data_IF_694512445343
#
_entry.id   IF_694512445343
#
_cell.length_a   1.000
_cell.length_b   1.000
_cell.length_c   1.000
_cell.angle_alpha   90.00
_cell.angle_beta   90.00
_cell.angle_gamma   90.00
#
_symmetry.space_group_name_H-M   'P 1'
#
loop_
_entity.id
_entity.type
_entity.pdbx_description
1 polymer ?
#
# COMPACT_ATOMS: atom_id res chain seq x y z
N UNK A 1 -5.15 10.74 8.57
CA UNK A 1 -3.89 10.97 9.03
C UNK A 1 -3.20 12.62 9.01
N UNK A 2 -2.16 13.44 9.95
CA UNK A 2 -1.82 14.43 10.41
C UNK A 2 -0.97 14.98 10.47
N UNK A 3 0.28 14.42 10.32
CA UNK A 3 1.50 14.58 10.31
C UNK A 3 1.89 14.95 8.75
N UNK A 4 2.80 16.09 8.87
CA UNK A 4 2.94 17.00 7.38
C UNK A 4 4.52 16.71 6.57
N UNK A 5 5.03 16.39 7.79
CA UNK A 5 6.60 15.72 7.59
C UNK A 5 7.20 14.27 7.40
N UNK A 6 8.17 13.99 6.66
CA UNK A 6 8.80 12.86 7.25
C UNK A 6 9.26 12.74 8.54
N UNK A 7 9.71 13.57 9.63
CA UNK A 7 10.06 13.68 11.33
C UNK A 7 9.23 12.79 11.68
N UNK A 8 7.80 13.04 11.40
CA UNK A 8 6.46 12.11 12.27
C UNK A 8 6.50 10.74 12.21
N UNK A 9 7.20 10.28 10.91
CA UNK A 9 7.30 8.91 10.72
C UNK A 9 8.62 8.63 11.38
N UNK A 10 9.49 9.21 11.16
CA UNK A 10 11.17 9.16 11.69
C UNK A 10 10.81 8.79 13.69
N UNK A 11 10.15 9.61 14.10
CA UNK A 11 9.82 10.24 15.16
C UNK A 11 9.46 8.59 15.78
N UNK A 12 8.00 8.24 15.30
CA UNK A 12 6.87 6.97 15.25
C UNK A 12 8.11 5.84 15.47
N UNK A 13 8.98 5.76 14.43
CA UNK A 13 9.89 4.71 14.22
C UNK A 13 10.84 4.64 15.37
N UNK A 14 11.77 6.01 15.69
CA UNK A 14 12.43 5.76 16.94
C UNK A 14 11.95 5.15 18.31
N UNK A 15 10.32 5.74 18.52
CA UNK A 15 9.79 5.50 19.72
C UNK A 15 9.38 3.81 19.87
N UNK A 16 9.24 3.25 18.68
CA UNK A 16 8.78 2.31 18.20
C UNK A 16 9.89 0.99 19.03
N UNK A 17 11.27 1.57 18.32
CA UNK A 17 12.37 0.75 18.55
C UNK A 17 12.79 0.88 19.93
N UNK A 18 12.68 2.02 20.96
CA UNK A 18 12.83 2.83 22.14
C UNK A 18 11.88 1.59 23.04
N UNK A 19 10.62 1.54 22.35
CA UNK A 19 9.74 0.85 23.10
C UNK A 19 10.35 -0.84 23.19
N UNK A 20 10.61 -1.32 22.03
CA UNK A 20 11.34 -2.81 21.95
C UNK A 20 12.06 -2.68 22.02
N UNK A 21 13.21 -2.13 22.39
CA UNK A 21 14.22 -1.99 22.95
C UNK A 21 14.23 -2.07 24.50
N UNK A 22 13.85 -1.51 25.47
CA UNK A 22 13.89 -0.98 26.52
C UNK A 22 12.80 -2.09 27.14
N UNK A 23 11.52 -2.06 26.49
CA UNK A 23 10.11 -2.88 27.30
C UNK A 23 9.94 -4.28 26.28
N UNK A 24 10.37 -4.70 25.78
CA UNK A 24 10.36 -5.80 24.53
C UNK A 24 9.99 -7.23 25.25
N UNK A 25 10.60 -7.45 26.55
CA UNK A 25 10.38 -8.58 27.37
C UNK A 25 8.68 -8.68 27.79
N UNK A 26 8.96 -7.53 28.36
CA UNK A 26 7.19 -6.78 28.90
C UNK A 26 6.02 -6.60 28.14
N UNK A 27 6.40 -6.37 26.83
CA UNK A 27 5.61 -6.38 25.68
C UNK A 27 5.05 -7.66 25.19
N UNK A 28 5.74 -8.62 24.89
CA UNK A 28 5.64 -9.94 24.54
C UNK A 28 4.39 -10.82 25.35
N UNK A 29 4.93 -10.37 27.07
CA UNK A 29 3.63 -11.00 27.75
C UNK A 29 2.21 -10.21 27.64
N UNK A 30 2.42 -9.00 27.16
CA UNK A 30 1.33 -8.27 26.87
C UNK A 30 0.29 -8.62 25.87
N UNK A 31 1.16 -8.86 24.13
CA UNK A 31 0.99 -9.14 23.31
C UNK A 31 0.53 -10.86 23.46
N UNK A 32 1.08 -11.72 24.40
CA UNK A 32 0.34 -12.73 24.07
C UNK A 32 -1.11 -12.95 24.94
N UNK A 33 -1.24 -12.18 25.56
CA UNK A 33 -2.40 -12.22 26.46
C UNK A 33 -3.95 -11.34 25.37
N UNK A 34 -3.43 -10.62 24.70
CA UNK A 34 -4.46 -10.48 23.68
C UNK A 34 -5.31 -11.20 22.24
N UNK A 35 -6.44 -11.30 22.30
CA UNK A 35 -7.23 -11.73 21.60
C UNK A 35 -6.90 -12.08 20.39
N UNK A 36 -6.43 -13.13 19.24
CA UNK A 36 -6.37 -13.71 18.19
C UNK A 36 -7.37 -12.94 17.38
N UNK A 37 -8.60 -13.07 17.61
CA UNK A 37 -9.97 -12.43 16.96
C UNK A 37 -9.72 -10.95 16.69
N UNK A 38 -9.30 -10.39 17.99
CA UNK A 38 -9.75 -8.75 17.33
C UNK A 38 -8.17 -8.56 16.89
N UNK A 39 -6.91 -9.23 16.87
CA UNK A 39 -5.81 -8.93 15.30
C UNK A 39 -6.49 -9.28 14.11
N UNK A 40 -7.31 -10.33 14.20
CA UNK A 40 -7.94 -10.43 12.81
C UNK A 40 -8.85 -9.23 12.33
N UNK A 41 -9.60 -9.02 12.98
CA UNK A 41 -10.54 -7.73 13.03
C UNK A 41 -9.88 -6.76 12.86
N UNK A 42 -9.04 -6.04 13.68
CA UNK A 42 -7.51 -5.09 12.93
C UNK A 42 -7.19 -5.48 11.49
N UNK A 43 -6.88 -6.35 11.25
CA UNK A 43 -5.94 -7.08 10.25
C UNK A 43 -6.86 -6.65 9.02
N UNK A 44 -7.97 -7.16 9.06
CA UNK A 44 -9.51 -7.04 8.47
C UNK A 44 -9.51 -6.16 7.79
N UNK A 45 -9.64 -4.94 9.05
CA UNK A 45 -10.09 -3.34 8.73
C UNK A 45 -8.49 -2.82 8.20
N UNK A 46 -7.82 -2.90 8.48
CA UNK A 46 -6.42 -2.51 7.43
C UNK A 46 -6.40 -2.76 6.17
N UNK A 47 -6.71 -3.92 5.76
CA UNK A 47 -6.72 -4.55 4.57
C UNK A 47 -7.51 -3.91 3.66
N UNK A 48 -9.22 -3.98 4.41
CA UNK A 48 -9.97 -2.85 3.68
C UNK A 48 -9.57 -1.95 2.93
N UNK A 49 -9.18 -0.93 4.30
CA UNK A 49 -8.76 0.65 4.06
C UNK A 49 -7.92 0.25 2.95
N UNK A 50 -6.85 -0.54 3.14
CA UNK A 50 -5.85 -0.48 1.69
C UNK A 50 -6.08 -0.88 0.54
N UNK A 51 -7.33 -1.62 0.94
CA UNK A 51 -8.04 -1.88 -0.72
C UNK A 51 -8.70 -0.49 -0.99
N UNK A 52 -9.41 -0.30 -0.26
CA UNK A 52 -9.99 1.02 -0.93
C UNK A 52 -9.21 2.16 -1.45
N UNK A 53 -8.26 2.24 -1.46
CA UNK A 53 -7.06 2.94 -2.15
C UNK A 53 -6.96 2.91 -3.52
N UNK A 54 -7.04 1.57 -3.50
CA UNK A 54 -7.20 1.04 -5.33
C UNK A 54 -8.30 1.90 -5.96
N UNK A 55 -9.86 2.17 -5.28
CA UNK A 55 -10.85 3.06 -5.68
C UNK A 55 -10.85 4.46 -5.59
N UNK A 56 -9.80 5.02 -5.05
CA UNK A 56 -9.47 6.58 -4.86
C UNK A 56 -8.82 6.52 -6.45
N UNK A 57 -8.09 5.21 -7.16
CA UNK A 57 -7.33 5.96 -8.29
C UNK A 57 -7.83 7.25 -9.62
N UNK A 58 -7.10 7.89 -9.83
CA UNK A 58 -7.47 8.97 -11.01
C UNK A 58 -7.87 8.15 -12.06
N UNK A 59 -7.43 6.96 -12.50
CA UNK A 59 -8.01 5.59 -13.33
C UNK A 59 -8.27 4.78 -13.50
N UNK A 60 -9.25 4.00 -14.23
CA UNK A 60 -9.61 2.82 -13.87
C UNK A 60 -7.96 1.96 -14.71
N UNK A 61 -7.41 2.30 -15.51
CA UNK A 61 -6.00 1.50 -15.56
C UNK A 61 -5.25 1.57 -14.42
N UNK A 62 -4.84 3.11 -14.00
CA UNK A 62 -4.47 2.59 -12.47
C UNK A 62 -4.59 1.86 -11.07
N UNK A 63 -6.01 2.17 -10.98
CA UNK A 63 -6.51 0.88 -10.66
C UNK A 63 -6.34 -0.57 -10.69
N UNK A 64 -6.95 -0.67 -11.90
CA UNK A 64 -6.35 -2.51 -12.62
C UNK A 64 -4.79 -2.96 -12.18
N UNK A 65 -3.63 -1.87 -12.43
CA UNK A 65 -2.51 -2.36 -11.81
C UNK A 65 -2.42 -2.49 -10.60
N UNK A 66 -2.92 -1.68 -9.44
CA UNK A 66 -2.75 -1.94 -8.38
C UNK A 66 -3.79 -3.24 -8.10
N UNK A 67 -5.03 -3.70 -8.42
CA UNK A 67 -4.82 -4.83 -8.38
C UNK A 67 -4.53 -6.47 -8.79
N UNK A 68 -3.76 -6.39 -10.04
CA UNK A 68 -2.86 -6.99 -10.70
C UNK A 68 -2.03 -7.33 -9.39
N UNK A 69 -1.34 -6.25 -9.06
CA UNK A 69 -0.27 -6.16 -8.16
C UNK A 69 -0.54 -6.97 -7.06
N UNK A 70 -1.70 -6.53 -6.23
CA UNK A 70 -2.33 -7.76 -5.00
C UNK A 70 -2.41 -8.99 -5.38
N UNK A 71 -3.30 -8.98 -6.56
CA UNK A 71 -3.53 -10.63 -7.07
C UNK A 71 -2.31 -11.34 -7.21
N UNK A 72 -1.39 -10.98 -7.73
CA UNK A 72 0.00 -11.61 -8.23
C UNK A 72 0.83 -11.55 -6.69
N UNK A 73 1.15 -10.77 -6.04
CA UNK A 73 1.65 -11.03 -4.67
C UNK A 73 0.82 -11.54 -3.78
N UNK A 74 -0.49 -11.90 -3.65
CA UNK A 74 -1.04 -13.27 -2.87
C UNK A 74 -0.88 -14.64 -3.32
N UNK A 75 -0.73 -14.83 -4.39
CA UNK A 75 -0.52 -16.00 -4.93
C UNK A 75 0.90 -16.02 -5.08
N UNK A 76 1.94 -15.15 -4.86
CA UNK A 76 3.31 -15.74 -4.77
C UNK A 76 4.20 -14.85 -3.57
N UNK A 77 5.06 -13.58 -4.27
CA UNK A 77 5.50 -12.99 -3.01
C UNK A 77 5.25 -11.58 -3.39
N UNK A 78 4.99 -10.53 -2.82
CA UNK A 78 5.04 -8.93 -2.76
C UNK A 78 6.18 -8.26 -4.02
N UNK A 79 7.43 -9.33 -3.98
CA UNK A 79 8.14 -8.90 -4.88
C UNK A 79 7.76 -8.66 -6.33
N UNK A 80 7.35 -9.78 -6.73
CA UNK A 80 7.00 -9.81 -7.90
C UNK A 80 5.75 -9.78 -8.07
N UNK A 81 4.57 -9.41 -7.29
CA UNK A 81 3.54 -8.76 -7.36
C UNK A 81 3.70 -7.55 -8.07
N UNK A 82 4.80 -6.48 -7.47
CA UNK A 82 5.44 -5.13 -7.45
C UNK A 82 5.97 -5.32 -8.74
N UNK A 83 6.71 -6.13 -8.87
CA UNK A 83 7.16 -6.15 -10.43
C UNK A 83 6.29 -6.33 -12.02
N UNK A 84 5.77 -7.12 -11.60
CA UNK A 84 4.04 -7.30 -12.44
C UNK A 84 3.51 -6.39 -12.42
N UNK A 85 2.91 -5.58 -11.42
CA UNK A 85 2.46 -4.08 -11.25
C UNK A 85 2.94 -3.13 -12.05
N UNK A 86 4.65 -3.19 -11.81
CA UNK A 86 5.65 -2.08 -12.91
C UNK A 86 4.91 -2.46 -14.22
N UNK A 87 5.29 -3.72 -14.62
CA UNK A 87 5.19 -4.22 -16.21
C UNK A 87 3.95 -3.80 -16.67
N UNK A 88 2.99 -3.75 -15.89
CA UNK A 88 1.67 -3.81 -16.37
C UNK A 88 1.36 -2.32 -16.71
N UNK A 89 1.96 -0.97 -15.80
CA UNK A 89 1.59 -0.04 -15.53
C UNK A 89 2.72 0.58 -16.87
N UNK A 90 3.62 0.06 -17.15
CA UNK A 90 4.51 0.65 -18.42
C UNK A 90 3.95 0.31 -20.00
N UNK A 91 3.27 -0.72 -19.68
CA UNK A 91 2.65 -1.32 -21.39
C UNK A 91 1.39 -0.65 -21.20
N UNK A 92 0.37 -0.53 -20.57
CA UNK A 92 -0.58 0.77 -19.75
C UNK A 92 -0.35 2.14 -20.64
N UNK A 93 0.83 2.23 -19.62
CA UNK A 93 1.44 4.07 -20.39
C UNK A 93 1.90 4.44 -21.75
N UNK A 94 2.28 3.19 -22.24
CA UNK A 94 2.86 2.87 -23.63
C UNK A 94 1.81 3.38 -24.37
N UNK A 95 0.29 2.62 -24.23
CA UNK A 95 -0.56 2.53 -25.04
C UNK A 95 -1.03 3.82 -25.13
N UNK A 96 -1.38 3.74 -23.75
CA UNK A 96 -2.09 5.45 -23.66
C UNK A 96 -1.11 6.75 -24.05
N UNK A 97 0.11 6.81 -24.42
CA UNK A 97 0.63 7.38 -24.97
C UNK A 97 0.50 7.87 -26.50
N UNK A 98 0.24 6.60 -27.00
CA UNK A 98 0.23 6.47 -28.77
C UNK A 98 -1.57 7.43 -29.23
N UNK A 99 -2.18 7.69 -28.28
CA UNK A 99 -3.81 8.09 -28.34
C UNK A 99 -3.24 9.67 -28.02
N UNK A 100 -2.83 9.77 -27.58
CA UNK A 100 -2.81 11.99 -27.64
C UNK A 100 -2.78 11.91 -29.02
N UNK A 101 -4.06 12.20 -29.25
CA UNK A 101 -3.98 13.29 -31.06
C UNK A 101 -3.83 14.55 -30.35
N UNK A 102 -3.31 15.71 -31.12
CA UNK A 102 -2.86 17.04 -30.89
C UNK A 102 -4.18 17.46 -31.65
N UNK A 103 -4.35 18.03 -30.69
CA UNK A 103 -5.86 18.77 -30.33
C UNK A 103 -5.63 19.74 -30.87
N UNK A 104 -6.19 20.05 -32.24
CA UNK A 104 -6.64 21.01 -33.21
C UNK A 104 -6.47 21.85 -32.95
N UNK A 105 -5.82 22.87 -33.50
CA UNK A 105 -5.66 24.43 -32.68
C UNK A 105 -7.09 25.17 -33.46
N UNK A 106 -7.81 25.10 -33.03
CA UNK A 106 -8.98 26.22 -33.44
C UNK A 106 -8.73 27.67 -32.82
N UNK A 107 -8.08 28.20 -33.68
CA UNK A 107 -8.41 29.48 -34.21
C UNK A 107 -8.49 30.65 -32.66
#
# INVERSE_FOLDING_TARGET
>A
FGGRSGGCVALLGIAKLLLGLVLGSSLIGIMEKFPVGVLGALLLFAGIELAMAARDMNTKGDAFVMLVCTAVSLGSNAAIGFVAGIVLYLVLWMRNYGRVKPSASGR
#
